data_IF_415536166062
#
_entry.id   IF_415536166062
#
_cell.length_a   1.000
_cell.length_b   1.000
_cell.length_c   1.000
_cell.angle_alpha   90.00
_cell.angle_beta   90.00
_cell.angle_gamma   90.00
#
_symmetry.space_group_name_H-M   'P 1'
#
loop_
_entity.id
_entity.type
_entity.pdbx_description
1 polymer ?
#
# COMPACT_ATOMS: atom_id res chain seq x y z
N UNK A 1 23.56 30.75 26.31
CA UNK A 1 22.46 30.38 27.29
C UNK A 1 20.68 31.29 26.78
N UNK A 2 20.09 30.49 25.43
CA UNK A 2 19.01 31.30 24.94
C UNK A 2 18.43 32.14 26.00
N UNK A 3 18.20 33.48 25.63
CA UNK A 3 17.64 34.16 26.71
C UNK A 3 15.98 33.71 27.03
N UNK A 4 15.82 34.49 28.05
CA UNK A 4 14.81 34.25 28.65
C UNK A 4 13.00 34.59 27.50
N UNK A 5 13.74 35.14 26.57
CA UNK A 5 12.67 36.22 26.13
C UNK A 5 12.33 35.16 24.58
N UNK A 6 13.38 34.23 24.52
CA UNK A 6 13.44 33.34 22.82
C UNK A 6 12.47 31.91 23.88
N UNK A 7 13.10 31.27 24.95
CA UNK A 7 12.36 30.28 25.78
C UNK A 7 11.11 30.80 25.89
N UNK A 8 10.50 31.66 26.57
CA UNK A 8 9.00 32.04 26.29
C UNK A 8 8.38 32.09 24.86
N UNK A 9 8.99 32.81 24.09
CA UNK A 9 8.22 32.79 22.74
C UNK A 9 7.96 31.74 21.97
N UNK A 10 8.86 31.02 22.08
CA UNK A 10 8.69 29.01 21.86
C UNK A 10 7.63 28.38 22.78
N UNK A 11 8.13 28.77 24.36
CA UNK A 11 6.70 27.90 24.69
C UNK A 11 5.59 28.51 24.73
N UNK A 12 5.16 29.49 24.26
CA UNK A 12 3.97 30.79 24.03
C UNK A 12 3.43 30.03 22.90
N UNK A 13 4.88 29.81 21.68
CA UNK A 13 3.87 29.24 20.34
C UNK A 13 3.91 27.80 20.66
N UNK A 14 3.78 27.02 21.58
CA UNK A 14 3.46 25.59 22.04
C UNK A 14 4.64 25.15 21.34
N UNK A 15 6.09 25.50 21.43
CA UNK A 15 7.35 24.75 20.57
C UNK A 15 7.31 24.77 19.07
N UNK A 16 6.38 26.32 18.29
CA UNK A 16 6.94 26.38 17.12
C UNK A 16 8.39 26.93 17.18
N UNK A 17 8.63 26.97 15.94
CA UNK A 17 10.39 27.92 15.37
C UNK A 17 10.25 29.17 15.97
N UNK A 18 10.91 29.38 16.17
CA UNK A 18 11.91 30.95 16.15
C UNK A 18 12.24 31.96 15.30
N UNK A 19 11.06 32.44 14.90
CA UNK A 19 11.43 33.44 14.02
C UNK A 19 12.27 34.24 13.79
N UNK A 20 11.83 35.07 15.48
CA UNK A 20 12.78 36.46 15.54
C UNK A 20 13.56 36.16 16.64
N UNK A 21 14.93 36.00 16.78
CA UNK A 21 15.60 36.07 17.91
C UNK A 21 15.74 37.30 18.67
N UNK A 22 15.94 37.10 20.43
CA UNK A 22 15.95 38.33 21.04
C UNK A 22 16.27 39.73 20.97
N UNK A 23 15.22 40.85 20.37
CA UNK A 23 15.65 41.82 20.14
C UNK A 23 14.86 42.50 21.27
N UNK A 24 15.78 43.93 21.35
CA UNK A 24 16.01 44.91 22.51
C UNK A 24 15.35 46.34 21.80
N UNK A 25 14.44 46.88 22.64
CA UNK A 25 13.49 47.79 22.77
C UNK A 25 13.94 49.05 23.61
N UNK A 26 13.28 49.73 23.38
CA UNK A 26 13.38 51.47 24.57
C UNK A 26 11.91 51.99 24.25
N UNK A 27 11.02 51.81 25.13
CA UNK A 27 9.91 52.51 25.43
C UNK A 27 10.00 53.72 25.90
N UNK A 28 10.82 54.56 26.58
CA UNK A 28 11.45 55.93 27.08
C UNK A 28 12.31 55.63 27.81
N UNK A 29 12.98 56.74 27.98
CA UNK A 29 14.69 56.77 29.44
C UNK A 29 14.25 55.71 30.06
N UNK A 30 15.42 55.38 30.66
CA UNK A 30 15.07 54.15 31.76
C UNK A 30 14.26 52.90 31.44
N UNK A 31 13.47 52.86 29.96
CA UNK A 31 12.71 51.95 30.16
C UNK A 31 12.99 50.84 28.91
N UNK A 32 13.61 49.53 29.46
CA UNK A 32 14.18 48.94 28.37
C UNK A 32 12.67 47.68 28.45
N UNK A 33 12.66 47.14 27.00
CA UNK A 33 12.15 45.72 27.10
C UNK A 33 13.18 45.03 25.79
N UNK A 34 12.44 43.05 26.03
CA UNK A 34 13.51 42.31 25.34
C UNK A 34 12.09 41.66 24.89
N UNK A 35 12.04 41.46 23.44
CA UNK A 35 11.14 40.34 23.13
C UNK A 35 11.81 39.59 21.73
N UNK A 36 11.23 38.33 21.97
CA UNK A 36 11.66 37.28 20.41
C UNK A 36 9.78 36.81 20.13
N UNK A 37 10.47 36.18 18.75
CA UNK A 37 9.24 36.07 17.73
C UNK A 37 9.08 34.38 17.66
N UNK A 38 8.11 33.57 17.78
CA UNK A 38 7.87 32.49 17.71
C UNK A 38 6.71 32.15 16.66
N UNK A 39 6.87 31.33 15.75
CA UNK A 39 5.58 31.01 14.68
C UNK A 39 4.74 29.75 15.73
N UNK A 40 3.33 30.15 15.59
CA UNK A 40 2.67 28.88 16.92
C UNK A 40 3.05 27.79 15.68
N UNK A 41 3.45 26.41 16.14
CA UNK A 41 3.09 25.30 16.10
C UNK A 41 2.00 24.72 15.16
N UNK A 42 1.10 24.93 15.50
CA UNK A 42 -0.43 24.73 14.72
C UNK A 42 -0.73 25.86 13.29
N UNK A 43 0.56 26.70 13.14
CA UNK A 43 -0.18 27.94 12.07
C UNK A 43 1.41 27.48 10.98
N UNK A 44 2.24 26.62 11.78
CA UNK A 44 3.38 25.79 10.76
C UNK A 44 2.89 25.12 9.79
N UNK A 45 3.23 25.63 8.31
CA UNK A 45 2.45 24.77 6.96
C UNK A 45 3.84 23.73 7.01
N UNK A 46 3.79 22.77 7.84
CA UNK A 46 4.93 22.00 7.48
C UNK A 46 4.80 20.78 6.47
N UNK A 47 5.43 20.38 5.44
CA UNK A 47 5.46 19.38 4.30
C UNK A 47 4.59 18.20 5.16
N UNK A 48 3.96 17.48 3.81
CA UNK A 48 3.16 16.36 4.46
C UNK A 48 3.42 15.07 3.33
N UNK A 49 3.89 13.80 3.67
CA UNK A 49 3.51 13.05 3.09
C UNK A 49 2.81 12.00 3.17
N UNK A 50 1.69 11.55 1.54
CA UNK A 50 0.76 10.47 2.30
C UNK A 50 1.36 9.21 1.14
N UNK A 51 1.96 8.26 1.64
CA UNK A 51 1.45 6.92 1.27
C UNK A 51 0.30 6.20 0.60
N UNK A 52 -0.11 5.93 -0.86
CA UNK A 52 -1.59 5.74 -1.04
C UNK A 52 -1.44 4.53 -1.96
N UNK A 53 -2.50 3.66 -1.56
CA UNK A 53 -2.70 2.82 -1.78
C UNK A 53 -3.78 3.07 -3.02
N UNK A 54 -2.58 2.80 -3.93
CA UNK A 54 -3.46 2.72 -6.12
C UNK A 54 -4.77 2.32 -6.16
N UNK A 55 -4.90 1.11 -5.65
CA UNK A 55 -5.97 -0.18 -5.94
C UNK A 55 -5.12 -1.15 -6.96
N UNK A 56 -6.17 -2.07 -7.67
CA UNK A 56 -5.35 -3.50 -8.29
C UNK A 56 -5.20 -2.49 -10.01
N UNK A 57 -5.59 -1.66 -10.22
CA UNK A 57 -5.60 -1.27 -11.29
C UNK A 57 -6.58 -0.01 -11.95
N UNK A 58 -7.88 -0.17 -12.37
CA UNK A 58 -9.21 0.49 -12.09
C UNK A 58 -8.88 1.64 -11.59
N UNK A 59 -8.25 2.79 -11.84
CA UNK A 59 -8.41 4.03 -11.34
C UNK A 59 -9.56 4.62 -10.45
N UNK A 60 -11.03 3.81 -10.64
CA UNK A 60 -12.22 3.68 -9.59
C UNK A 60 -12.36 3.13 -8.69
N UNK A 61 -11.22 1.90 -8.15
CA UNK A 61 -10.76 1.30 -7.30
C UNK A 61 -10.22 2.48 -6.11
N UNK A 62 -9.20 3.35 -6.55
CA UNK A 62 -8.50 3.94 -5.60
C UNK A 62 -9.87 3.89 -4.49
N UNK A 63 -9.40 4.57 -3.01
CA UNK A 63 -9.90 4.60 -2.09
C UNK A 63 -10.15 6.41 -2.48
N UNK A 64 -11.54 6.88 -2.05
CA UNK A 64 -11.84 8.38 -1.81
C UNK A 64 -10.72 9.31 -1.15
N UNK A 65 -10.26 9.00 -0.12
CA UNK A 65 -9.90 9.36 0.32
C UNK A 65 -8.21 9.65 -0.42
N UNK A 66 -7.35 8.37 -0.91
CA UNK A 66 -6.43 8.51 -1.86
C UNK A 66 -6.63 9.45 -2.99
N UNK A 67 -7.87 9.43 -3.66
CA UNK A 67 -8.27 10.45 -4.52
C UNK A 67 -7.95 11.37 -4.49
N UNK A 68 -8.74 12.10 -3.24
CA UNK A 68 -8.90 13.78 -2.78
C UNK A 68 -6.85 13.65 -2.10
N UNK A 69 -6.26 12.99 -2.07
CA UNK A 69 -4.73 13.36 -1.77
C UNK A 69 -3.95 13.82 -3.52
N UNK A 70 -4.24 12.95 -3.98
CA UNK A 70 -3.89 12.85 -5.60
C UNK A 70 -4.68 14.73 -6.02
N UNK A 71 -5.60 15.07 -5.71
CA UNK A 71 -6.24 15.71 -6.52
C UNK A 71 -5.61 17.55 -5.22
N UNK A 72 -5.02 17.37 -4.32
CA UNK A 72 -4.75 18.24 -3.42
C UNK A 72 -3.16 17.82 -3.35
N UNK A 73 -2.15 17.34 -4.48
CA UNK A 73 -0.88 17.11 -4.35
C UNK A 73 -0.05 17.72 -4.77
N UNK A 74 0.86 18.37 -4.16
CA UNK A 74 1.98 19.07 -5.29
C UNK A 74 2.96 18.23 -5.99
N UNK A 75 3.43 17.34 -5.29
CA UNK A 75 4.02 16.47 -5.55
C UNK A 75 3.54 14.56 -6.00
N UNK A 76 3.29 14.21 -7.48
CA UNK A 76 2.54 12.36 -7.17
C UNK A 76 4.15 11.68 -7.66
N UNK A 77 4.71 11.04 -6.55
CA UNK A 77 5.67 10.45 -6.85
C UNK A 77 4.84 8.84 -7.33
N UNK A 78 5.06 8.10 -8.09
CA UNK A 78 3.94 6.90 -8.59
C UNK A 78 5.26 5.54 -8.99
N UNK A 79 4.83 4.55 -8.01
CA UNK A 79 5.80 3.26 -8.85
C UNK A 79 5.01 2.92 -9.93
N UNK A 80 6.37 3.73 -11.07
CA UNK A 80 6.13 3.10 -12.56
C UNK A 80 5.70 1.98 -13.35
N UNK A 81 5.84 0.90 -12.77
CA UNK A 81 5.88 -0.34 -13.07
C UNK A 81 4.47 -1.17 -12.84
N UNK A 82 3.41 -1.04 -11.92
CA UNK A 82 2.61 -1.33 -11.87
C UNK A 82 1.20 -0.68 -11.45
N UNK A 83 1.42 1.41 -11.39
CA UNK A 83 0.42 2.06 -10.97
C UNK A 83 -0.11 2.37 -12.67
N UNK A 84 -1.40 2.02 -13.06
CA UNK A 84 -2.10 3.19 -13.91
C UNK A 84 -1.62 4.43 -14.36
N UNK A 85 -1.23 5.06 -15.89
CA UNK A 85 -1.08 6.28 -15.54
C UNK A 85 -2.22 7.34 -15.24
N UNK A 86 -3.80 6.68 -15.61
CA UNK A 86 -4.70 7.26 -15.46
C UNK A 86 -4.96 7.95 -14.23
N UNK A 87 -4.63 7.17 -13.13
CA UNK A 87 -4.39 7.73 -11.92
C UNK A 87 -3.19 9.41 -11.56
N UNK A 88 -2.94 9.66 -12.58
CA UNK A 88 -2.03 10.43 -12.56
C UNK A 88 -3.08 11.84 -13.21
N UNK A 89 -3.91 11.81 -13.92
CA UNK A 89 -4.65 12.73 -14.54
C UNK A 89 -5.29 13.25 -13.14
N UNK A 90 -5.83 12.86 -12.13
CA UNK A 90 -5.94 13.12 -11.21
C UNK A 90 -5.29 14.81 -10.40
N UNK A 91 -4.03 14.66 -10.52
CA UNK A 91 -3.22 16.27 -10.43
C UNK A 91 -3.91 16.77 -10.74
N UNK A 92 -3.89 18.06 -9.69
CA UNK A 92 -3.89 19.03 -9.98
C UNK A 92 -3.15 20.24 -10.84
N UNK A 93 -3.18 21.29 -11.67
CA UNK A 93 -2.76 22.02 -12.52
C UNK A 93 -1.25 22.55 -11.51
N UNK A 94 -0.29 22.50 -12.14
CA UNK A 94 0.57 22.88 -11.38
C UNK A 94 1.57 21.89 -10.58
N UNK A 95 0.90 20.35 -10.50
CA UNK A 95 1.46 19.37 -9.84
C UNK A 95 2.51 18.47 -10.62
N UNK A 96 3.45 18.23 -9.45
CA UNK A 96 4.41 17.50 -10.19
C UNK A 96 4.45 15.70 -10.54
N UNK A 97 4.11 15.56 -11.67
CA UNK A 97 4.29 14.41 -11.43
C UNK A 97 5.37 13.02 -11.83
N UNK A 98 5.66 12.49 -11.32
CA UNK A 98 7.09 11.74 -11.20
C UNK A 98 7.00 10.04 -11.21
N UNK A 99 7.19 9.74 -12.10
CA UNK A 99 8.03 8.00 -11.97
C UNK A 99 8.87 7.98 -11.06
N UNK A 100 9.22 7.07 -10.58
CA UNK A 100 9.97 6.54 -9.38
C UNK A 100 10.52 5.13 -9.98
N UNK A 101 10.32 4.78 -11.34
CA UNK A 101 10.73 3.47 -11.66
C UNK A 101 12.39 3.48 -11.77
N UNK A 102 12.68 4.22 -12.08
CA UNK A 102 14.50 4.67 -12.68
C UNK A 102 15.27 5.24 -11.19
N UNK A 103 14.47 5.25 -10.49
CA UNK A 103 15.18 5.82 -9.56
C UNK A 103 15.50 5.14 -8.33
N UNK A 104 17.21 5.67 -7.84
CA UNK A 104 17.87 4.76 -6.34
C UNK A 104 16.39 5.31 -5.60
N UNK A 105 16.80 4.75 -4.32
CA UNK A 105 15.86 5.43 -2.84
C UNK A 105 15.98 6.62 -2.42
N UNK A 106 17.52 7.01 -1.90
CA UNK A 106 18.03 8.50 -2.04
C UNK A 106 17.75 8.71 -3.16
N UNK A 107 17.39 8.80 -4.40
CA UNK A 107 16.93 9.93 -5.31
C UNK A 107 15.68 10.30 -5.07
N UNK A 108 14.99 9.04 -4.66
CA UNK A 108 13.50 9.43 -3.99
C UNK A 108 12.97 10.13 -2.92
N UNK A 109 13.97 9.65 -1.95
CA UNK A 109 13.67 10.71 -0.90
C UNK A 109 14.45 12.15 -0.74
N UNK A 110 15.02 12.54 -1.65
CA UNK A 110 15.93 13.40 -1.81
C UNK A 110 14.68 14.61 -2.40
N UNK A 111 14.28 13.92 -3.65
CA UNK A 111 12.85 14.65 -4.38
C UNK A 111 11.97 14.77 -3.57
N UNK A 112 11.38 13.87 -2.71
CA UNK A 112 10.75 14.28 -1.69
C UNK A 112 10.59 15.21 -0.61
N UNK A 113 12.30 14.89 -0.38
CA UNK A 113 12.43 15.91 0.83
C UNK A 113 12.67 17.05 0.08
N UNK A 114 12.59 17.68 -0.96
CA UNK A 114 12.81 19.22 -1.17
C UNK A 114 11.47 19.63 -1.34
N UNK A 115 10.35 18.93 -1.84
CA UNK A 115 8.71 19.36 -1.34
C UNK A 115 8.49 19.46 -0.20
N UNK A 116 8.53 18.72 0.29
CA UNK A 116 8.47 18.49 1.77
C UNK A 116 9.13 20.03 3.01
N UNK A 117 10.04 19.88 2.77
CA UNK A 117 11.07 21.04 3.16
C UNK A 117 10.31 22.27 2.51
N UNK A 118 9.42 22.62 1.59
CA UNK A 118 8.32 23.59 1.01
C UNK A 118 7.41 23.66 1.65
N UNK A 119 6.73 23.16 2.36
CA UNK A 119 5.65 22.91 3.00
C UNK A 119 4.64 22.50 2.28
N UNK A 120 5.14 21.62 1.19
CA UNK A 120 4.38 20.96 0.00
C UNK A 120 3.59 19.24 0.40
N UNK A 121 2.54 19.17 0.27
CA UNK A 121 2.17 17.76 -0.03
C UNK A 121 2.56 16.97 -1.02
N UNK A 122 3.31 15.72 -0.86
CA UNK A 122 3.99 14.60 -1.62
C UNK A 122 2.70 13.46 -0.90
N UNK A 123 2.52 12.78 -2.55
CA UNK A 123 1.63 11.63 -2.52
C UNK A 123 2.98 10.51 -3.01
N UNK A 124 2.96 9.63 -2.34
CA UNK A 124 3.43 8.58 -2.80
C UNK A 124 2.50 7.73 -2.89
N UNK A 125 2.36 6.72 -4.40
CA UNK A 125 1.05 6.40 -4.74
C UNK A 125 2.01 4.78 -5.34
N UNK A 126 2.25 3.87 -4.42
CA UNK A 126 1.85 2.91 -4.32
C UNK A 126 0.91 1.65 -5.11
N UNK A 127 0.97 0.51 -5.55
CA UNK A 127 0.09 -0.21 -6.78
C UNK A 127 -0.44 -1.14 -5.44
N UNK A 128 -1.89 -1.68 -5.67
CA UNK A 128 -2.43 -2.12 -4.78
C UNK A 128 -2.41 -1.56 -3.06
N UNK A 129 -2.44 -2.27 -1.99
CA UNK A 129 -2.51 -2.12 -0.62
C UNK A 129 -0.79 -1.86 -0.61
N UNK A 130 -0.39 -0.39 0.21
CA UNK A 130 0.90 -0.19 0.59
C UNK A 130 1.15 -1.26 1.88
N UNK A 131 0.77 -1.66 2.33
CA UNK A 131 1.04 -2.85 3.51
C UNK A 131 1.47 -4.50 2.86
N UNK A 132 1.36 -4.50 1.53
CA UNK A 132 1.23 -6.32 1.21
C UNK A 132 2.90 -5.77 -0.17
N UNK A 133 3.72 -6.04 0.39
CA UNK A 133 4.82 -6.32 -0.86
C UNK A 133 5.01 -4.83 -1.37
N UNK A 134 4.47 -3.91 -0.72
CA UNK A 134 4.67 -2.39 -0.99
C UNK A 134 6.24 -2.04 -1.16
N UNK A 135 7.13 -2.50 -0.60
CA UNK A 135 8.76 -1.54 0.10
C UNK A 135 8.57 -0.24 0.35
N UNK A 136 7.17 -0.58 1.49
CA UNK A 136 7.60 1.30 2.17
C UNK A 136 8.09 1.45 3.13
N UNK A 137 8.95 0.15 3.96
CA UNK A 137 9.04 0.46 5.39
C UNK A 137 10.83 0.82 5.30
N UNK A 138 11.37 0.77 4.43
CA UNK A 138 12.64 1.75 3.81
C UNK A 138 12.04 3.37 3.91
N UNK A 139 11.45 3.68 3.36
CA UNK A 139 11.41 5.05 2.82
C UNK A 139 10.49 5.63 4.73
N UNK A 140 9.67 5.13 4.88
CA UNK A 140 9.27 5.50 6.51
C UNK A 140 10.37 5.45 7.32
N UNK A 141 11.30 4.67 7.53
CA UNK A 141 12.86 4.99 8.43
C UNK A 141 13.22 5.77 7.98
N UNK A 142 13.31 6.49 6.50
CA UNK A 142 13.91 7.93 5.89
C UNK A 142 13.20 8.83 6.76
N UNK A 143 11.67 8.64 6.44
CA UNK A 143 10.98 9.60 7.15
C UNK A 143 10.75 9.93 9.05
N UNK A 144 10.84 8.69 9.53
CA UNK A 144 11.18 8.81 11.20
C UNK A 144 12.52 9.78 10.89
N UNK A 145 13.25 9.21 10.50
CA UNK A 145 14.86 9.62 11.15
C UNK A 145 14.97 11.32 10.60
N UNK A 146 13.85 11.44 9.82
CA UNK A 146 14.25 13.03 9.68
C UNK A 146 12.95 14.05 10.18
N UNK A 147 12.14 13.13 11.00
CA UNK A 147 11.33 13.84 11.15
C UNK A 147 9.81 14.57 10.41
N UNK A 148 9.81 13.74 9.30
CA UNK A 148 8.70 14.12 8.75
C UNK A 148 7.56 13.16 8.86
N UNK A 149 6.75 14.45 8.14
CA UNK A 149 5.09 13.77 8.84
C UNK A 149 4.30 13.35 7.91
N UNK A 150 4.08 12.01 7.58
CA UNK A 150 3.02 10.82 6.90
C UNK A 150 2.28 10.01 7.18
N UNK A 151 1.71 9.43 6.63
CA UNK A 151 0.61 8.79 6.78
C UNK A 151 0.51 7.74 5.83
N UNK A 152 -0.36 6.58 6.07
CA UNK A 152 -0.49 5.66 5.11
C UNK A 152 -2.37 5.80 4.68
N UNK A 153 -2.20 5.86 3.63
CA UNK A 153 -3.90 5.82 2.57
C UNK A 153 -3.70 4.30 2.64
N UNK A 154 -4.57 3.27 3.22
CA UNK A 154 -4.89 2.27 2.19
C UNK A 154 -5.69 1.74 1.31
N UNK A 155 -5.28 0.66 0.45
CA UNK A 155 -6.02 0.40 -1.05
C UNK A 155 -6.57 -1.26 -0.98
N UNK A 156 -7.11 -0.56 -2.48
CA UNK A 156 -7.69 -2.48 -2.66
C UNK A 156 -6.39 -3.20 -3.19
N UNK A 157 -6.08 -4.55 -2.26
CA UNK A 157 -5.36 -5.04 -3.15
C UNK A 157 -6.01 -5.95 -3.94
N UNK A 158 -4.67 -7.01 -4.71
CA UNK A 158 -5.12 -7.49 -6.05
C UNK A 158 -5.76 -8.93 -5.41
N UNK A 159 -5.19 -9.38 -4.42
CA UNK A 159 -6.23 -10.41 -4.08
C UNK A 159 -7.84 -10.00 -3.83
N UNK A 160 -8.17 -9.32 -2.87
CA UNK A 160 -9.69 -9.07 -2.88
C UNK A 160 -10.30 -8.25 -4.55
N UNK A 161 -9.45 -8.28 -5.68
CA UNK A 161 -9.31 -7.85 -6.57
C UNK A 161 -10.28 -9.50 -7.62
N UNK A 162 -8.85 -10.14 -7.38
CA UNK A 162 -9.22 -11.47 -7.78
C UNK A 162 -10.54 -12.42 -7.10
N UNK A 163 -10.77 -11.84 -5.91
CA UNK A 163 -12.07 -12.32 -5.49
C UNK A 163 -13.17 -12.32 -6.16
N UNK A 164 -13.20 -10.77 -6.39
CA UNK A 164 -14.52 -10.15 -7.00
C UNK A 164 -14.60 -10.55 -8.60
N UNK A 165 -13.41 -10.94 -9.03
CA UNK A 165 -13.14 -10.95 -10.54
C UNK A 165 -13.55 -12.72 -10.62
N UNK A 166 -13.03 -13.40 -10.00
CA UNK A 166 -13.56 -14.69 -9.85
C UNK A 166 -14.70 -15.02 -9.40
N UNK A 167 -15.50 -14.24 -8.88
CA UNK A 167 -17.19 -13.97 -8.09
C UNK A 167 -16.47 -15.37 -7.07
N UNK A 168 -15.58 -15.38 -6.31
CA UNK A 168 -15.69 -16.19 -5.10
C UNK A 168 -14.98 -15.31 -3.96
N UNK A 169 -15.67 -16.26 -3.44
CA UNK A 169 -15.36 -15.85 -1.38
C UNK A 169 -14.55 -16.88 -1.45
N UNK A 170 -13.43 -15.97 -0.92
CA UNK A 170 -12.29 -17.53 -0.04
C UNK A 170 -12.43 -17.27 0.96
N UNK A 171 -13.15 -17.11 1.98
CA UNK A 171 -13.32 -18.34 3.15
C UNK A 171 -14.94 -19.11 2.62
N UNK A 172 -14.94 -19.86 3.15
CA UNK A 172 -16.58 -20.50 2.77
C UNK A 172 -16.16 -21.16 4.00
N UNK A 173 -17.71 -21.03 4.76
CA UNK A 173 -18.20 -22.09 6.32
C UNK A 173 -18.02 -23.65 5.73
N UNK A 174 -17.61 -23.92 6.52
CA UNK A 174 -17.19 -25.50 6.53
C UNK A 174 -16.32 -26.19 5.82
N UNK A 175 -16.11 -25.18 5.20
CA UNK A 175 -14.34 -25.57 4.15
C UNK A 175 -13.24 -25.06 4.23
N UNK A 176 -12.91 -23.70 3.94
CA UNK A 176 -11.94 -23.11 3.97
C UNK A 176 -12.42 -21.51 5.24
N UNK A 177 -11.40 -21.45 5.96
CA UNK A 177 -11.60 -20.38 7.12
C UNK A 177 -10.55 -19.09 6.90
N UNK A 178 -9.43 -19.31 6.28
CA UNK A 178 -8.16 -19.09 5.97
C UNK A 178 -7.69 -18.94 4.63
N UNK A 179 -7.13 -17.35 4.56
CA UNK A 179 -6.67 -16.79 3.32
C UNK A 179 -5.05 -16.46 4.12
N UNK A 180 -4.19 -17.24 2.55
CA UNK A 180 -2.39 -17.43 2.84
C UNK A 180 -2.45 -16.36 1.37
N UNK A 181 -1.87 -14.93 2.33
CA UNK A 181 -1.39 -13.97 1.62
C UNK A 181 0.28 -13.96 1.45
N UNK A 182 1.22 -14.58 -0.01
CA UNK A 182 2.31 -15.26 0.06
C UNK A 182 2.99 -14.51 -1.26
N UNK A 183 4.35 -15.19 -0.70
CA UNK A 183 5.02 -15.41 -2.67
C UNK A 183 5.96 -15.98 -2.42
N UNK A 184 5.80 -16.47 -4.27
CA UNK A 184 7.10 -17.33 -4.79
C UNK A 184 8.32 -16.84 -4.12
N UNK A 185 9.52 -17.67 -3.77
CA UNK A 185 10.63 -17.77 -3.57
C UNK A 185 11.39 -17.56 -4.68
N UNK A 186 11.74 -16.48 -5.15
CA UNK A 186 12.90 -15.71 -6.27
C UNK A 186 14.18 -15.61 -6.21
N UNK A 187 14.84 -15.13 -6.09
CA UNK A 187 16.12 -14.44 -5.47
C UNK A 187 16.22 -14.05 -4.61
N UNK A 188 15.20 -13.40 -3.90
CA UNK A 188 14.98 -12.93 -2.34
C UNK A 188 14.58 -14.38 -1.22
N UNK A 189 15.08 -14.93 -0.95
CA UNK A 189 14.84 -15.93 0.05
C UNK A 189 14.10 -15.99 0.96
N UNK A 190 12.56 -16.68 1.11
CA UNK A 190 11.48 -16.47 2.38
C UNK A 190 12.58 -17.08 3.88
N UNK A 191 11.40 -16.32 4.64
CA UNK A 191 11.64 -16.65 6.02
C UNK A 191 11.52 -18.36 5.88
N UNK A 192 12.33 -18.99 7.04
CA UNK A 192 12.22 -20.67 6.73
C UNK A 192 11.14 -21.14 7.46
N UNK A 193 10.25 -20.19 8.02
CA UNK A 193 9.00 -20.74 8.52
C UNK A 193 7.85 -20.41 7.65
N UNK A 194 8.24 -19.30 6.73
CA UNK A 194 7.33 -18.98 5.87
C UNK A 194 7.13 -19.54 4.34
N UNK A 195 8.00 -20.89 4.01
CA UNK A 195 8.30 -21.51 2.64
C UNK A 195 7.09 -21.63 2.49
N UNK A 196 6.64 -22.07 1.03
CA UNK A 196 5.29 -22.26 0.50
C UNK A 196 4.81 -23.64 0.94
N UNK A 197 6.04 -24.72 0.52
CA UNK A 197 5.54 -26.08 1.18
C UNK A 197 4.97 -26.04 2.39
N UNK A 198 5.14 -25.47 3.68
CA UNK A 198 4.96 -25.39 4.83
C UNK A 198 3.60 -24.01 4.56
N UNK A 199 3.41 -23.88 4.44
CA UNK A 199 1.89 -22.81 3.97
C UNK A 199 0.71 -23.35 3.53
N UNK A 200 1.25 -24.52 2.67
CA UNK A 200 0.32 -25.23 1.59
C UNK A 200 0.06 -26.29 2.22
N UNK A 201 0.60 -27.03 3.79
CA UNK A 201 0.21 -27.76 4.44
C UNK A 201 -1.42 -27.68 5.00
N UNK A 202 -1.81 -26.23 5.17
CA UNK A 202 -2.78 -25.86 5.67
C UNK A 202 -4.36 -25.86 4.66
N UNK A 203 -3.76 -26.40 3.23
CA UNK A 203 -4.83 -26.43 2.15
C UNK A 203 -5.83 -25.16 2.20
N UNK A 204 -5.50 -24.49 2.73
CA UNK A 204 -6.24 -22.79 2.93
C UNK A 204 -6.17 -22.13 1.74
N UNK A 205 -7.31 -21.06 1.48
CA UNK A 205 -7.12 -20.37 0.26
C UNK A 205 -5.80 -19.66 0.05
N UNK A 206 -4.75 -19.63 -1.27
CA UNK A 206 -3.93 -19.15 -1.33
C UNK A 206 -3.51 -18.13 -2.53
N UNK A 207 -3.39 -16.82 -2.07
CA UNK A 207 -3.13 -16.12 -3.02
C UNK A 207 -1.57 -15.61 -2.93
N UNK A 208 -0.71 -15.99 -4.13
CA UNK A 208 0.32 -15.86 -4.51
C UNK A 208 0.82 -15.01 -5.35
N UNK A 209 1.42 -13.88 -4.85
CA UNK A 209 2.24 -12.44 -5.19
C UNK A 209 3.49 -12.94 -6.04
N UNK A 210 3.80 -12.10 -6.94
CA UNK A 210 5.68 -12.12 -7.49
C UNK A 210 5.81 -13.62 -8.09
N UNK A 211 4.91 -14.74 -8.62
CA UNK A 211 5.51 -15.79 -8.38
C UNK A 211 5.37 -16.20 -10.14
N UNK A 212 4.85 -15.64 -11.04
CA UNK A 212 4.88 -16.03 -12.35
C UNK A 212 5.80 -16.54 -12.80
N UNK A 213 7.04 -15.79 -12.48
CA UNK A 213 8.56 -16.13 -12.88
C UNK A 213 8.94 -17.39 -13.00
N UNK A 214 8.51 -18.12 -11.32
CA UNK A 214 8.74 -19.44 -10.31
C UNK A 214 7.60 -20.26 -10.53
N UNK A 215 7.19 -19.92 -11.56
CA UNK A 215 5.72 -21.08 -11.57
C UNK A 215 5.99 -22.46 -11.42
N UNK A 216 7.14 -22.99 -11.90
CA UNK A 216 7.05 -24.61 -12.13
C UNK A 216 7.74 -25.01 -10.71
N UNK A 217 8.52 -24.06 -9.86
CA UNK A 217 8.61 -24.30 -8.06
C UNK A 217 7.55 -24.22 -7.44
N UNK A 218 6.93 -22.82 -7.35
CA UNK A 218 5.34 -22.79 -6.82
C UNK A 218 4.35 -24.00 -6.87
N UNK A 219 4.33 -24.75 -8.55
CA UNK A 219 3.31 -26.01 -8.73
C UNK A 219 3.81 -27.14 -7.86
N UNK A 220 5.19 -27.56 -8.19
CA UNK A 220 6.25 -28.47 -7.64
C UNK A 220 5.74 -28.52 -5.56
N UNK A 221 6.13 -27.28 -5.51
CA UNK A 221 5.80 -26.87 -3.79
C UNK A 221 4.42 -27.25 -3.30
N UNK A 222 3.43 -26.90 -4.25
CA UNK A 222 2.40 -27.12 -3.49
C UNK A 222 1.80 -28.36 -4.21
N UNK A 223 1.95 -28.95 -4.82
CA UNK A 223 1.77 -30.26 -5.24
C UNK A 223 2.14 -31.26 -4.04
N UNK A 224 3.10 -31.08 -3.36
CA UNK A 224 3.44 -31.67 -2.07
C UNK A 224 2.53 -31.90 -1.25
N UNK A 225 1.30 -31.21 -1.10
CA UNK A 225 0.51 -30.67 -0.12
C UNK A 225 -0.77 -30.62 -0.57
N UNK A 226 -1.04 -30.11 -1.82
CA UNK A 226 -2.40 -30.27 -2.50
C UNK A 226 -2.77 -31.31 -2.98
N UNK A 227 -4.29 -31.39 -3.35
CA UNK A 227 -4.30 -32.95 -4.83
C UNK A 227 -4.08 -31.62 -5.86
N UNK A 228 -3.72 -32.86 -6.87
CA UNK A 228 -3.18 -32.23 -8.19
C UNK A 228 -4.95 -31.33 -8.98
N UNK A 229 -5.19 -31.83 -8.46
CA UNK A 229 -6.72 -31.49 -9.23
C UNK A 229 -7.93 -30.25 -8.67
N UNK A 230 -6.45 -29.80 -7.42
CA UNK A 230 -7.05 -28.63 -6.53
C UNK A 230 -7.31 -27.55 -7.83
N UNK A 231 -8.64 -26.30 -7.54
CA UNK A 231 -8.32 -25.44 -8.57
C UNK A 231 -7.45 -24.33 -8.66
N UNK A 232 -6.97 -23.79 -9.55
CA UNK A 232 -6.28 -23.07 -9.29
C UNK A 232 -7.32 -21.72 -10.48
N UNK A 233 -6.20 -20.66 -10.15
CA UNK A 233 -6.64 -19.49 -11.34
C UNK A 233 -5.45 -18.62 -11.78
N UNK A 234 -4.70 -18.17 -12.90
CA UNK A 234 -3.80 -17.28 -12.83
C UNK A 234 -4.47 -16.06 -13.17
N UNK A 235 -4.35 -14.92 -12.54
CA UNK A 235 -4.90 -13.61 -12.90
C UNK A 235 -4.26 -12.49 -13.42
N UNK A 236 -4.27 -12.40 -14.34
CA UNK A 236 -2.97 -11.35 -15.41
C UNK A 236 -4.02 -9.76 -15.55
N UNK A 237 -3.55 -8.85 -14.91
CA UNK A 237 -3.61 -7.48 -15.15
C UNK A 237 -5.09 -7.17 -14.24
N UNK A 238 -5.98 -7.62 -13.21
CA UNK A 238 -6.81 -7.91 -12.65
C UNK A 238 -7.01 -6.27 -12.59
N UNK A 239 -8.83 -6.02 -13.22
CA UNK A 239 -9.31 -4.68 -13.33
C UNK A 239 -8.71 -3.74 -14.51
N UNK A 240 -7.50 -4.00 -15.40
CA UNK A 240 -7.11 -3.52 -16.27
C UNK A 240 -7.79 -4.16 -17.56
N UNK A 241 -7.65 -2.62 -18.82
CA UNK A 241 -8.31 -3.01 -19.82
C UNK A 241 -8.55 -4.39 -20.29
N UNK A 242 -6.64 -4.97 -20.17
CA UNK A 242 -6.08 -6.19 -20.39
C UNK A 242 -6.15 -7.26 -19.72
N UNK A 243 -7.27 -7.07 -18.36
CA UNK A 243 -7.58 -7.97 -17.71
C UNK A 243 -8.04 -9.89 -18.05
N UNK A 244 -6.90 -10.69 -18.06
CA UNK A 244 -6.88 -11.65 -18.44
C UNK A 244 -7.35 -13.06 -17.01
N UNK A 245 -8.08 -13.95 -17.40
CA UNK A 245 -8.23 -15.13 -16.20
C UNK A 245 -8.27 -16.33 -16.58
N UNK A 246 -7.13 -16.90 -16.03
CA UNK A 246 -6.88 -18.27 -17.18
C UNK A 246 -6.96 -19.96 -15.85
N UNK A 247 -8.26 -20.21 -15.78
CA UNK A 247 -8.69 -21.23 -14.41
C UNK A 247 -8.39 -22.62 -15.29
N UNK A 248 -7.79 -23.42 -14.50
CA UNK A 248 -7.68 -24.91 -14.17
C UNK A 248 -7.32 -25.64 -12.93
N UNK A 249 -6.34 -26.48 -13.22
CA UNK A 249 -5.85 -27.29 -11.96
C UNK A 249 -4.35 -26.88 -11.76
N UNK A 250 -4.27 -28.01 -10.36
CA UNK A 250 -2.62 -27.21 -9.89
C UNK A 250 -1.54 -27.81 -10.87
N UNK A 251 -2.02 -29.45 -10.83
CA UNK A 251 -0.89 -29.82 -11.88
C UNK A 251 -0.64 -29.24 -13.22
N UNK A 252 -1.63 -28.08 -14.38
CA UNK A 252 -1.70 -27.80 -15.54
C UNK A 252 -0.97 -26.09 -14.70
N UNK A 253 -1.10 -25.64 -13.76
CA UNK A 253 -0.62 -23.70 -13.24
C UNK A 253 0.22 -23.77 -14.13
N UNK A 254 1.85 -24.76 -14.31
CA UNK A 254 2.82 -23.70 -15.07
C UNK A 254 2.56 -23.95 -16.46
N UNK A 255 2.22 -24.66 -16.87
CA UNK A 255 1.39 -24.54 -18.01
C UNK A 255 0.71 -23.81 -18.89
N UNK A 256 -0.30 -23.71 -17.58
CA UNK A 256 -1.18 -22.17 -17.89
C UNK A 256 -0.76 -20.74 -18.25
N UNK A 257 0.38 -20.63 -17.15
CA UNK A 257 1.56 -19.41 -17.26
C UNK A 257 2.09 -19.35 -18.15
N UNK A 258 2.82 -20.33 -18.38
CA UNK A 258 3.45 -20.25 -20.04
C UNK A 258 3.34 -20.46 -21.29
N UNK A 259 1.97 -21.16 -21.19
CA UNK A 259 1.60 -21.09 -22.39
C UNK A 259 0.51 -19.78 -22.97
N UNK A 260 -0.11 -18.81 -21.77
CA UNK A 260 -0.32 -17.68 -21.97
C UNK A 260 0.59 -16.37 -22.02
N UNK A 261 2.39 -16.34 -21.99
CA UNK A 261 3.01 -15.67 -21.65
C UNK A 261 2.77 -14.79 -20.57
N UNK A 262 2.12 -14.96 -19.10
CA UNK A 262 2.43 -14.65 -18.05
C UNK A 262 3.51 -14.46 -17.17
N UNK A 263 4.14 -13.06 -17.23
CA UNK A 263 5.28 -12.65 -17.21
C UNK A 263 5.35 -11.84 -15.61
N UNK A 264 4.74 -10.68 -15.77
CA UNK A 264 4.49 -9.76 -14.45
C UNK A 264 2.85 -9.52 -14.13
N UNK A 265 2.67 -8.80 -13.15
CA UNK A 265 1.18 -8.17 -12.84
C UNK A 265 0.32 -9.32 -12.94
N UNK A 266 0.49 -10.64 -12.23
CA UNK A 266 0.10 -12.23 -12.18
C UNK A 266 0.33 -12.34 -11.01
N UNK A 267 -1.13 -12.43 -10.51
CA UNK A 267 -1.54 -13.64 -9.33
C UNK A 267 -2.17 -14.51 -9.46
N UNK A 268 -1.66 -15.14 -8.56
CA UNK A 268 -2.31 -17.14 -8.28
C UNK A 268 -2.79 -16.82 -7.64
N UNK A 269 -4.00 -18.01 -8.12
CA UNK A 269 -5.19 -18.38 -6.20
C UNK A 269 -5.21 -19.35 -6.91
N UNK A 270 -5.26 -20.16 -5.60
CA UNK A 270 -4.96 -21.57 -5.34
C UNK A 270 -6.00 -21.90 -3.91
N UNK A 271 -6.75 -23.30 -4.28
CA UNK A 271 -7.93 -23.90 -3.54
C UNK A 271 -9.37 -23.67 -4.13
N UNK A 272 -9.75 -24.40 -2.89
CA UNK A 272 -11.58 -24.64 -3.04
C UNK A 272 -12.25 -23.67 -3.22
N UNK A 273 -12.16 -22.80 -2.78
CA UNK A 273 -12.85 -21.57 -2.70
C UNK A 273 -13.02 -20.81 -4.48
N UNK A 274 -12.14 -21.19 -5.33
CA UNK A 274 -12.48 -21.04 -6.55
C UNK A 274 -13.59 -21.95 -7.19
N UNK A 275 -14.64 -20.58 -7.52
CA UNK A 275 -15.64 -21.41 -7.99
C UNK A 275 -17.05 -22.57 -7.19
N UNK A 276 -16.44 -22.89 -6.39
CA UNK A 276 -17.32 -23.26 -5.31
C UNK A 276 -18.57 -22.36 -4.85
N UNK A 277 -19.85 -23.45 -5.08
CA UNK A 277 -21.10 -22.58 -4.91
C UNK A 277 -21.71 -23.53 -3.35
N UNK A 278 -20.97 -24.32 -3.79
CA UNK A 278 -22.24 -25.46 -2.64
C UNK A 278 -22.44 -25.22 -1.38
N UNK A 279 -22.88 -24.97 -0.45
CA UNK A 279 -22.81 -25.09 1.00
C UNK A 279 -23.43 -23.37 1.05
N UNK A 280 -24.75 -23.36 2.23
CA UNK A 280 -25.55 -22.05 2.79
C UNK A 280 -24.47 -21.81 3.78
N UNK A 281 -24.24 -20.07 3.89
CA UNK A 281 -23.77 -19.56 5.06
C UNK A 281 -24.85 -20.10 6.20
N UNK A 282 -24.62 -20.39 7.43
CA UNK A 282 -25.61 -20.29 8.57
C UNK A 282 -25.93 -18.71 8.65
N UNK A 283 -25.49 -17.53 8.37
CA UNK A 283 -25.61 -16.41 8.56
C UNK A 283 -26.99 -16.27 7.63
N UNK A 284 -26.85 -16.83 6.88
CA UNK A 284 -28.42 -16.24 6.09
C UNK A 284 -29.66 -17.28 6.38
N UNK A 285 -29.07 -18.44 6.94
CA UNK A 285 -30.24 -19.73 7.25
C UNK A 285 -31.32 -18.36 8.06
N UNK A 286 -32.81 -19.02 7.87
CA UNK A 286 -33.67 -19.14 8.46
C UNK A 286 -33.87 -19.21 9.99
N UNK A 287 -33.09 -20.54 10.17
CA UNK A 287 -33.20 -21.29 11.17
C UNK A 287 -31.79 -21.16 12.05
N UNK A 288 -30.85 -19.85 11.92
CA UNK A 288 -29.77 -18.95 12.70
C UNK A 288 -30.43 -18.21 13.49
N UNK A 289 -30.48 -18.24 14.64
CA UNK A 289 -30.47 -17.09 15.90
C UNK A 289 -29.43 -16.04 15.97
N UNK A 290 -29.47 -14.53 15.16
CA UNK A 290 -28.30 -14.24 15.52
C UNK A 290 -28.92 -12.84 16.30
N UNK A 291 -27.82 -11.85 16.68
CA UNK A 291 -28.29 -10.51 17.58
C UNK A 291 -29.30 -9.54 16.90
N UNK A 292 -29.42 -9.97 15.20
CA UNK A 292 -30.70 -9.13 14.49
C UNK A 292 -31.81 -10.03 13.80
N UNK A 293 -31.87 -11.31 14.54
CA UNK A 293 -32.83 -12.37 14.54
C UNK A 293 -33.26 -13.29 15.12
N UNK A 294 -34.45 -13.26 15.82
CA UNK A 294 -34.98 -13.89 16.68
C UNK A 294 -35.21 -15.23 15.96
#
# INVERSE_FOLDING_TARGET
VPGVSEAAAILSAGGGELVLEKQKGKLSEGNDFTFAVSINKESMRLGHIEIVGAGPGDPELISVKGKNFLEAADLILYAGSLVPVELTYYAKEGATVRSSASMALEEQFALMKSFYDAGKLVVRLHTGDPCIYGAIQEQMAYFDSHGMSYHITPGISSFQAAAAALRSQFTIPEKVQTIILTRGEGRTPMPEKEKLSLLARSQSTMCIFLSAAIVEDVQRELLEHYPPDTPVAACYKLTWKDECIYRGELKDLARIVKDNQLTLTTMIVVGEAIDNRAGLSKLYSSHFSHLFRK
#
